data_IF_712009064903
#
_entry.id   IF_712009064903
#
_cell.length_a   1.000
_cell.length_b   1.000
_cell.length_c   1.000
_cell.angle_alpha   90.00
_cell.angle_beta   90.00
_cell.angle_gamma   90.00
#
_symmetry.space_group_name_H-M   'P 1'
#
loop_
_entity.id
_entity.type
_entity.pdbx_description
1 polymer ?
#
# COMPACT_ATOMS: atom_id res chain seq x y z
N UNK A 1 -107.13 5.24 -36.87
CA UNK A 1 -105.68 4.94 -36.68
C UNK A 1 -105.23 5.28 -38.04
N UNK A 2 -104.55 6.64 -37.39
CA UNK A 2 -102.88 7.07 -38.72
C UNK A 2 -101.93 7.37 -37.32
N UNK A 3 -100.91 6.54 -37.28
CA UNK A 3 -100.04 6.15 -36.47
C UNK A 3 -98.86 7.10 -37.41
N UNK A 4 -98.65 8.71 -36.86
CA UNK A 4 -97.66 9.65 -38.09
C UNK A 4 -96.30 9.54 -36.65
N UNK A 5 -95.26 9.36 -38.13
CA UNK A 5 -93.94 8.94 -37.46
C UNK A 5 -93.33 9.86 -38.34
N UNK A 6 -92.16 10.12 -37.94
CA UNK A 6 -91.24 10.91 -38.38
C UNK A 6 -89.76 10.37 -38.50
N UNK A 7 -88.87 11.01 -39.40
CA UNK A 7 -87.79 10.18 -39.78
C UNK A 7 -86.72 11.10 -39.40
N UNK A 8 -85.46 10.14 -39.03
CA UNK A 8 -84.55 11.31 -37.98
C UNK A 8 -83.47 10.68 -38.44
N UNK A 9 -82.44 11.18 -38.47
CA UNK A 9 -80.95 10.33 -38.83
C UNK A 9 -80.10 10.41 -36.81
N UNK A 10 -79.94 8.87 -37.02
CA UNK A 10 -79.24 8.34 -35.46
C UNK A 10 -77.67 7.83 -36.22
N UNK A 11 -76.86 8.81 -35.48
CA UNK A 11 -75.40 8.74 -35.43
C UNK A 11 -74.48 7.83 -34.70
N UNK A 12 -75.48 7.24 -33.96
CA UNK A 12 -74.80 5.80 -33.33
C UNK A 12 -74.84 4.36 -33.99
N UNK A 13 -75.49 4.31 -35.19
CA UNK A 13 -75.66 3.03 -36.13
C UNK A 13 -75.37 4.00 -38.09
N UNK A 14 -75.62 5.02 -38.01
CA UNK A 14 -75.29 5.44 -39.43
C UNK A 14 -76.41 5.37 -40.22
N UNK A 15 -77.61 5.50 -39.51
CA UNK A 15 -78.87 4.97 -40.65
C UNK A 15 -80.21 6.17 -40.27
N UNK A 16 -81.05 6.02 -41.07
CA UNK A 16 -82.52 6.98 -40.72
C UNK A 16 -83.07 5.83 -40.42
N UNK A 17 -83.93 6.11 -39.42
CA UNK A 17 -84.75 5.43 -37.78
C UNK A 17 -86.32 6.48 -38.21
N UNK A 18 -87.28 5.51 -38.03
CA UNK A 18 -88.33 6.56 -38.07
C UNK A 18 -88.81 6.27 -36.20
N UNK A 19 -89.23 7.11 -35.53
CA UNK A 19 -89.31 7.39 -34.60
C UNK A 19 -91.00 8.04 -34.36
N UNK A 20 -91.34 8.05 -33.01
CA UNK A 20 -93.31 8.43 -33.13
C UNK A 20 -92.92 10.16 -32.84
N UNK A 21 -93.25 10.60 -33.73
CA UNK A 21 -93.52 12.78 -33.17
C UNK A 21 -93.11 12.78 -31.88
N UNK A 22 -93.49 12.51 -31.06
CA UNK A 22 -93.58 12.60 -29.29
C UNK A 22 -91.90 12.61 -28.94
N UNK A 23 -91.03 12.11 -29.75
CA UNK A 23 -89.83 11.96 -29.21
C UNK A 23 -89.23 12.62 -29.39
N UNK A 24 -88.07 13.63 -28.19
CA UNK A 24 -87.27 15.23 -27.97
C UNK A 24 -86.21 15.18 -28.99
N UNK A 25 -85.90 15.14 -29.65
CA UNK A 25 -84.49 14.81 -30.19
C UNK A 25 -83.51 16.48 -29.99
N UNK A 26 -82.30 16.06 -29.53
CA UNK A 26 -81.54 17.42 -28.87
C UNK A 26 -80.86 17.88 -30.46
N UNK A 27 -81.49 19.25 -30.86
CA UNK A 27 -80.53 19.81 -32.36
C UNK A 27 -79.53 20.65 -31.47
N UNK A 28 -78.84 20.81 -32.86
CA UNK A 28 -77.53 21.42 -32.70
C UNK A 28 -77.33 23.00 -32.42
N UNK A 29 -76.97 23.38 -31.71
CA UNK A 29 -76.54 24.56 -30.91
C UNK A 29 -75.60 25.71 -31.79
N UNK A 30 -76.18 26.67 -32.65
CA UNK A 30 -75.25 27.71 -33.45
C UNK A 30 -74.33 27.89 -32.70
N UNK A 31 -73.46 28.53 -32.69
CA UNK A 31 -72.65 29.22 -31.48
C UNK A 31 -72.55 30.67 -31.63
N UNK A 32 -73.12 31.69 -31.54
CA UNK A 32 -72.84 33.09 -31.37
C UNK A 32 -71.57 33.46 -31.29
N UNK A 33 -71.30 34.33 -32.36
CA UNK A 33 -69.81 35.26 -32.57
C UNK A 33 -70.15 36.70 -31.66
N UNK A 34 -69.79 36.67 -30.88
CA UNK A 34 -69.69 38.18 -29.93
C UNK A 34 -68.59 39.10 -31.21
N UNK A 35 -69.30 40.22 -31.43
CA UNK A 35 -68.72 41.44 -32.20
C UNK A 35 -68.59 42.56 -30.90
N UNK A 36 -67.25 42.66 -30.24
CA UNK A 36 -67.27 43.92 -29.97
C UNK A 36 -66.56 44.84 -30.87
N UNK A 37 -66.88 46.18 -31.14
CA UNK A 37 -66.72 46.53 -31.62
C UNK A 37 -64.41 47.39 -31.20
N UNK A 38 -64.02 48.45 -32.10
CA UNK A 38 -63.25 49.11 -31.88
C UNK A 38 -63.35 50.44 -32.63
N UNK A 39 -62.90 51.56 -31.72
CA UNK A 39 -62.56 52.91 -32.10
C UNK A 39 -61.33 53.13 -30.56
N UNK A 40 -60.31 53.18 -30.81
CA UNK A 40 -59.36 54.40 -31.62
C UNK A 40 -58.01 54.04 -32.42
N UNK A 41 -57.57 54.30 -33.24
CA UNK A 41 -56.38 54.22 -34.03
C UNK A 41 -54.81 53.85 -33.51
N UNK A 42 -54.16 52.72 -34.13
CA UNK A 42 -52.99 53.13 -34.56
C UNK A 42 -52.33 51.33 -35.44
N UNK A 43 -51.90 51.71 -36.36
CA UNK A 43 -51.35 50.24 -37.39
C UNK A 43 -50.37 49.52 -36.62
N UNK A 44 -50.86 48.44 -35.67
CA UNK A 44 -49.94 47.23 -34.94
C UNK A 44 -50.13 45.99 -35.74
N UNK A 45 -49.22 45.44 -35.92
CA UNK A 45 -49.65 43.76 -36.84
C UNK A 45 -50.10 42.97 -35.80
N UNK A 46 -51.04 42.29 -35.13
CA UNK A 46 -51.09 41.42 -34.00
C UNK A 46 -50.58 40.17 -34.85
N UNK A 47 -49.73 39.34 -34.57
CA UNK A 47 -49.19 38.07 -34.71
C UNK A 47 -49.34 37.76 -33.31
N UNK A 48 -50.41 36.23 -33.91
CA UNK A 48 -50.39 35.17 -33.04
C UNK A 48 -49.20 35.05 -32.43
N UNK A 49 -49.15 34.63 -31.03
CA UNK A 49 -47.81 34.32 -30.30
C UNK A 49 -48.23 33.17 -29.99
N UNK A 50 -47.57 31.73 -30.05
CA UNK A 50 -47.50 30.42 -29.48
C UNK A 50 -47.04 30.49 -28.18
N UNK A 51 -47.95 31.00 -26.90
CA UNK A 51 -47.90 30.85 -25.95
C UNK A 51 -48.92 30.99 -25.08
N UNK A 52 -49.40 29.64 -24.47
CA UNK A 52 -50.37 28.67 -23.83
C UNK A 52 -50.11 29.58 -22.44
N UNK A 53 -51.01 30.79 -21.76
CA UNK A 53 -50.59 31.15 -20.65
C UNK A 53 -51.98 30.15 -19.73
N UNK A 54 -51.20 28.99 -19.07
CA UNK A 54 -51.72 28.47 -18.09
C UNK A 54 -52.59 29.20 -16.99
N UNK A 55 -53.33 30.56 -16.89
CA UNK A 55 -53.84 30.89 -15.83
C UNK A 55 -54.88 30.06 -15.29
N UNK A 56 -55.12 28.67 -14.80
CA UNK A 56 -55.56 27.96 -13.90
C UNK A 56 -55.39 28.13 -12.46
N UNK A 57 -56.80 28.66 -11.73
CA UNK A 57 -56.69 28.70 -9.80
C UNK A 57 -56.56 27.51 -9.45
N UNK A 58 -55.60 27.59 -8.76
CA UNK A 58 -55.33 25.93 -8.04
C UNK A 58 -55.37 27.19 -6.72
N UNK A 59 -56.01 26.95 -5.90
CA UNK A 59 -55.12 27.18 -4.28
C UNK A 59 -54.38 26.74 -3.55
N UNK A 60 -53.90 27.81 -3.62
CA UNK A 60 -52.05 27.94 -2.47
C UNK A 60 -51.05 26.69 -3.35
N UNK A 61 -51.06 27.26 -4.62
CA UNK A 61 -50.06 26.45 -5.76
C UNK A 61 -49.77 26.89 -6.71
N UNK A 62 -48.87 27.70 -7.17
CA UNK A 62 -48.10 28.76 -8.14
C UNK A 62 -47.62 28.03 -8.82
N UNK A 63 -47.66 27.66 -10.20
CA UNK A 63 -46.71 27.28 -11.30
C UNK A 63 -46.16 29.24 -11.91
N UNK A 64 -44.69 29.73 -11.41
CA UNK A 64 -44.94 31.09 -11.65
C UNK A 64 -43.88 30.53 -12.61
N UNK A 65 -44.19 30.76 -14.27
CA UNK A 65 -43.30 30.88 -14.97
C UNK A 65 -42.02 31.66 -15.56
N UNK A 66 -41.96 32.39 -14.69
CA UNK A 66 -40.71 33.24 -14.98
C UNK A 66 -41.08 34.11 -13.34
N UNK A 67 -39.36 34.36 -12.65
CA UNK A 67 -39.55 35.28 -11.53
C UNK A 67 -39.06 36.38 -12.58
N UNK A 68 -39.72 37.42 -12.06
CA UNK A 68 -40.06 38.83 -13.08
C UNK A 68 -38.47 39.23 -12.45
N UNK A 69 -37.27 39.34 -13.57
CA UNK A 69 -36.13 40.08 -13.89
C UNK A 69 -36.37 41.31 -13.83
N UNK A 70 -36.29 41.72 -12.27
CA UNK A 70 -36.37 43.32 -12.22
C UNK A 70 -35.05 44.16 -12.39
N UNK A 71 -34.69 43.54 -13.64
CA UNK A 71 -33.08 44.74 -13.87
C UNK A 71 -32.44 43.94 -14.74
N UNK A 72 -32.42 43.07 -16.12
CA UNK A 72 -31.66 42.82 -17.18
C UNK A 72 -32.21 43.11 -18.39
N UNK A 73 -31.85 43.81 -18.83
CA UNK A 73 -31.99 45.21 -20.14
C UNK A 73 -31.54 44.26 -21.44
N UNK A 74 -32.25 44.12 -22.53
CA UNK A 74 -32.22 43.72 -23.70
C UNK A 74 -32.41 41.92 -23.46
N UNK A 75 -32.95 41.67 -24.89
CA UNK A 75 -33.49 42.16 -26.19
C UNK A 75 -34.15 40.62 -26.62
N UNK A 76 -35.24 40.99 -27.35
CA UNK A 76 -35.72 41.21 -28.18
C UNK A 76 -35.54 39.67 -29.06
N UNK A 77 -35.66 38.89 -28.76
CA UNK A 77 -35.66 37.13 -29.06
C UNK A 77 -35.97 36.02 -28.40
N UNK A 78 -37.12 35.76 -28.32
CA UNK A 78 -38.02 34.29 -28.05
C UNK A 78 -36.79 33.54 -27.33
N UNK A 79 -36.29 32.92 -26.18
CA UNK A 79 -36.42 31.77 -26.35
C UNK A 79 -35.89 31.27 -24.48
N UNK A 80 -36.88 32.11 -23.29
CA UNK A 80 -36.71 31.71 -22.13
C UNK A 80 -37.46 30.11 -22.07
N UNK A 81 -36.88 28.95 -22.19
CA UNK A 81 -37.48 27.66 -22.10
C UNK A 81 -37.35 27.28 -20.99
N UNK A 82 -37.04 28.27 -19.72
CA UNK A 82 -37.29 27.53 -18.49
C UNK A 82 -38.18 27.51 -17.74
N UNK A 83 -38.25 26.59 -16.39
CA UNK A 83 -39.06 26.56 -15.48
C UNK A 83 -38.57 26.58 -14.37
N UNK A 84 -39.57 27.36 -13.70
CA UNK A 84 -39.44 27.86 -12.42
C UNK A 84 -41.33 27.86 -11.78
N UNK A 85 -40.71 26.67 -10.71
CA UNK A 85 -41.92 25.69 -10.05
C UNK A 85 -41.40 26.04 -8.62
N UNK A 86 -42.47 26.43 -7.12
CA UNK A 86 -42.57 26.77 -5.90
C UNK A 86 -42.06 28.48 -5.78
N UNK A 87 -42.29 28.79 -4.32
CA UNK A 87 -42.30 29.95 -3.62
C UNK A 87 -41.02 30.75 -3.96
N UNK A 88 -40.87 31.90 -4.53
CA UNK A 88 -39.37 32.25 -4.90
C UNK A 88 -38.33 31.65 -5.71
N UNK A 89 -39.01 30.63 -6.33
CA UNK A 89 -38.28 29.61 -7.71
C UNK A 89 -37.84 30.59 -8.70
N UNK A 90 -36.67 30.71 -9.01
CA UNK A 90 -36.03 31.38 -10.20
C UNK A 90 -35.05 30.66 -10.88
N UNK A 91 -35.20 30.62 -12.37
CA UNK A 91 -34.91 30.13 -13.18
C UNK A 91 -34.04 30.87 -14.66
N UNK A 92 -33.33 32.32 -14.02
CA UNK A 92 -32.72 32.96 -15.23
C UNK A 92 -32.45 32.95 -16.61
N UNK A 93 -31.58 31.63 -16.32
CA UNK A 93 -30.58 30.78 -17.63
C UNK A 93 -31.63 30.66 -18.40
N UNK A 94 -31.00 30.43 -19.86
CA UNK A 94 -31.73 29.76 -21.10
C UNK A 94 -31.71 28.17 -20.86
N UNK A 95 -32.85 27.93 -21.25
CA UNK A 95 -32.98 26.62 -21.11
C UNK A 95 -33.02 25.86 -19.75
N UNK A 96 -33.45 26.69 -18.40
CA UNK A 96 -33.29 26.26 -17.31
C UNK A 96 -33.94 25.66 -16.58
N UNK A 97 -33.83 25.17 -15.03
CA UNK A 97 -35.09 24.59 -14.59
C UNK A 97 -34.75 24.55 -12.97
N UNK A 98 -35.64 25.40 -12.38
CA UNK A 98 -35.47 25.66 -10.52
C UNK A 98 -36.94 25.38 -9.83
N UNK A 99 -36.51 23.93 -9.39
CA UNK A 99 -38.16 23.23 -8.67
C UNK A 99 -37.72 23.28 -7.50
N UNK A 100 -38.72 24.05 -6.74
CA UNK A 100 -38.95 23.75 -5.36
C UNK A 100 -38.88 25.48 -4.45
N UNK A 101 -39.33 25.89 -3.28
CA UNK A 101 -39.03 26.53 -2.79
C UNK A 101 -37.67 27.59 -2.48
N UNK A 102 -37.45 29.05 -3.12
CA UNK A 102 -36.35 29.40 -2.65
C UNK A 102 -35.00 28.43 -3.53
N UNK A 103 -34.88 28.09 -4.71
CA UNK A 103 -34.46 27.45 -5.70
C UNK A 103 -34.02 28.25 -6.96
N UNK A 104 -32.80 28.27 -7.19
CA UNK A 104 -31.97 28.91 -7.92
C UNK A 104 -31.56 28.65 -9.26
N UNK A 105 -31.95 28.71 -10.36
CA UNK A 105 -31.15 27.86 -11.78
C UNK A 105 -30.48 29.29 -12.58
N UNK A 106 -29.61 30.09 -12.21
CA UNK A 106 -28.29 31.22 -12.33
C UNK A 106 -28.54 30.94 -13.94
N UNK A 107 -27.74 29.89 -14.18
CA UNK A 107 -26.70 29.86 -15.18
C UNK A 107 -27.94 29.32 -16.50
N UNK A 108 -27.54 29.43 -17.94
CA UNK A 108 -27.94 28.41 -18.85
C UNK A 108 -27.75 27.24 -18.85
N UNK A 109 -28.81 26.60 -19.64
CA UNK A 109 -29.12 24.84 -19.25
C UNK A 109 -28.90 24.35 -17.76
N UNK A 110 -29.37 25.12 -16.73
CA UNK A 110 -28.56 24.61 -15.66
C UNK A 110 -29.56 23.96 -14.57
N UNK A 111 -29.75 23.12 -14.08
CA UNK A 111 -31.39 22.49 -13.18
C UNK A 111 -30.88 22.76 -12.00
N UNK A 112 -31.75 23.33 -11.10
CA UNK A 112 -32.21 23.11 -9.68
C UNK A 112 -33.04 23.09 -9.21
N UNK A 113 -33.11 21.97 -8.23
CA UNK A 113 -34.52 21.34 -7.59
C UNK A 113 -34.14 20.58 -6.24
N UNK A 114 -34.96 21.38 -5.51
CA UNK A 114 -34.59 20.74 -4.25
C UNK A 114 -35.55 22.03 -3.08
N UNK A 115 -35.07 22.83 -2.19
CA UNK A 115 -35.34 23.66 -1.02
C UNK A 115 -34.10 24.09 -0.36
N UNK A 116 -34.41 25.18 0.72
CA UNK A 116 -33.75 25.57 1.57
C UNK A 116 -34.18 25.18 2.95
N UNK A 117 -35.22 24.71 3.38
CA UNK A 117 -35.69 24.45 4.55
C UNK A 117 -35.17 23.39 5.23
N UNK A 118 -34.13 23.43 6.00
CA UNK A 118 -33.64 22.26 6.58
C UNK A 118 -34.13 22.49 8.58
N UNK A 119 -34.01 23.29 8.68
CA UNK A 119 -34.63 23.80 10.38
C UNK A 119 -35.82 22.50 10.64
N UNK A 120 -36.94 22.31 10.16
CA UNK A 120 -37.87 21.17 10.84
C UNK A 120 -37.09 19.94 10.85
N UNK A 121 -35.99 19.51 9.62
CA UNK A 121 -35.06 18.42 9.67
C UNK A 121 -34.42 18.00 10.81
N UNK A 122 -33.69 18.89 11.41
CA UNK A 122 -32.44 19.18 12.18
C UNK A 122 -33.26 19.52 13.19
N UNK A 123 -34.69 19.69 13.99
CA UNK A 123 -34.94 20.01 15.06
C UNK A 123 -34.44 21.30 15.88
N UNK A 124 -34.36 21.55 17.55
CA UNK A 124 -33.90 22.49 18.22
C UNK A 124 -32.23 21.59 17.95
N UNK A 125 -31.31 22.76 17.85
CA UNK A 125 -29.91 22.52 18.36
C UNK A 125 -29.47 20.85 17.73
N UNK A 126 -29.99 20.97 16.29
CA UNK A 126 -29.29 19.68 15.52
C UNK A 126 -29.92 18.07 16.48
N UNK A 127 -31.21 17.46 16.71
CA UNK A 127 -31.16 17.10 17.88
C UNK A 127 -31.47 15.79 17.25
N UNK A 128 -32.41 15.45 16.19
CA UNK A 128 -32.97 14.98 15.33
C UNK A 128 -32.16 13.64 15.01
N UNK A 129 -33.04 12.84 14.61
CA UNK A 129 -31.82 11.33 14.23
C UNK A 129 -31.40 11.69 13.58
N UNK A 130 -32.20 12.00 12.24
CA UNK A 130 -31.70 12.79 10.76
C UNK A 130 -30.75 13.67 10.66
N UNK A 131 -30.33 14.78 11.55
CA UNK A 131 -29.03 15.18 12.14
C UNK A 131 -28.19 14.64 12.72
N UNK A 132 -28.64 14.35 13.81
CA UNK A 132 -27.57 13.22 14.30
C UNK A 132 -26.66 12.27 13.23
N UNK A 133 -27.15 11.71 12.19
CA UNK A 133 -27.12 10.97 11.29
C UNK A 133 -26.54 11.20 10.53
N UNK A 134 -26.79 12.63 10.23
CA UNK A 134 -25.98 13.48 9.52
C UNK A 134 -24.54 13.76 9.89
N UNK A 135 -24.61 14.00 10.87
CA UNK A 135 -23.04 14.67 11.84
C UNK A 135 -22.65 13.53 12.12
N UNK A 136 -22.92 12.07 12.36
CA UNK A 136 -22.34 10.69 11.82
C UNK A 136 -21.73 10.69 10.62
N UNK A 137 -21.94 10.95 9.61
CA UNK A 137 -21.39 10.49 8.49
C UNK A 137 -20.47 11.36 7.90
N UNK A 138 -21.21 12.61 8.50
CA UNK A 138 -20.11 13.57 7.53
C UNK A 138 -19.24 14.56 8.12
N UNK A 139 -19.17 14.35 9.98
CA UNK A 139 -18.45 15.47 10.92
C UNK A 139 -19.19 16.50 10.91
N UNK A 140 -19.85 17.28 10.25
CA UNK A 140 -20.62 18.47 10.38
C UNK A 140 -22.07 18.21 10.88
N UNK A 141 -22.58 19.48 11.44
CA UNK A 141 -23.67 19.63 12.11
C UNK A 141 -24.83 19.89 10.60
N UNK A 142 -25.86 19.37 10.84
CA UNK A 142 -26.98 19.30 9.71
C UNK A 142 -27.27 21.06 9.32
N UNK A 143 -27.35 21.57 10.63
CA UNK A 143 -27.53 23.39 10.12
C UNK A 143 -26.33 23.59 11.24
N UNK A 144 -25.60 24.11 10.79
CA UNK A 144 -24.22 25.29 11.52
C UNK A 144 -24.37 26.06 12.02
N UNK A 145 -24.37 26.77 13.39
CA UNK A 145 -24.34 28.20 13.72
C UNK A 145 -24.05 29.27 12.45
N UNK A 146 -24.65 29.95 12.81
CA UNK A 146 -24.24 31.18 11.39
C UNK A 146 -22.82 31.67 11.77
N UNK A 147 -21.66 31.74 10.95
CA UNK A 147 -20.44 31.95 11.20
C UNK A 147 -20.36 32.87 9.60
N UNK A 148 -19.85 34.14 10.53
CA UNK A 148 -19.80 35.51 9.33
C UNK A 148 -19.03 35.91 8.25
N UNK A 149 -17.57 34.97 8.73
CA UNK A 149 -16.06 34.99 7.97
C UNK A 149 -16.44 34.11 7.08
N UNK A 150 -16.85 32.78 7.43
CA UNK A 150 -16.92 32.05 6.25
C UNK A 150 -18.32 31.38 5.39
N UNK A 151 -19.44 32.85 5.56
CA UNK A 151 -20.58 32.09 5.00
C UNK A 151 -21.53 31.01 5.52
N UNK A 152 -21.10 30.02 6.32
CA UNK A 152 -21.14 28.77 6.86
C UNK A 152 -22.43 29.30 7.92
N UNK A 153 -23.62 28.70 7.83
CA UNK A 153 -24.57 28.70 8.80
C UNK A 153 -25.69 29.86 8.46
N UNK A 154 -25.68 30.16 7.24
CA UNK A 154 -26.87 30.79 6.01
C UNK A 154 -28.33 29.56 6.70
N UNK A 155 -28.91 29.92 7.40
CA UNK A 155 -30.21 29.33 7.82
C UNK A 155 -30.76 28.96 6.27
N UNK A 156 -30.93 30.00 5.20
CA UNK A 156 -31.51 29.54 4.26
C UNK A 156 -30.72 30.13 2.74
N UNK A 157 -30.02 28.78 2.50
CA UNK A 157 -28.73 28.28 1.73
C UNK A 157 -29.52 28.12 0.39
N UNK A 158 -30.32 28.47 -0.67
CA UNK A 158 -30.51 27.92 -1.46
C UNK A 158 -30.30 26.89 -1.84
N UNK A 159 -31.01 26.40 -3.04
CA UNK A 159 -30.72 25.33 -4.17
C UNK A 159 -30.23 25.91 -5.18
N UNK A 160 -28.92 25.58 -5.66
CA UNK A 160 -28.34 26.66 -6.41
C UNK A 160 -27.76 25.97 -7.75
N UNK A 161 -27.51 26.25 -8.84
CA UNK A 161 -27.01 25.87 -10.23
C UNK A 161 -26.81 27.47 -10.98
N UNK A 162 -24.77 26.78 -11.32
CA UNK A 162 -24.52 27.86 -12.49
C UNK A 162 -24.59 27.43 -13.87
N UNK A 163 -23.58 27.76 -14.74
CA UNK A 163 -24.00 27.05 -16.14
C UNK A 163 -23.83 25.67 -16.72
N UNK A 164 -24.36 25.26 -16.92
CA UNK A 164 -25.12 23.87 -17.45
C UNK A 164 -24.89 23.33 -16.17
N UNK A 165 -25.26 23.40 -14.74
CA UNK A 165 -24.47 23.04 -13.59
C UNK A 165 -25.79 21.84 -13.55
N UNK A 166 -25.71 21.28 -12.58
CA UNK A 166 -27.08 20.29 -11.67
C UNK A 166 -27.06 20.71 -10.39
N UNK A 167 -27.68 20.98 -9.92
CA UNK A 167 -28.24 20.98 -8.28
C UNK A 167 -29.73 20.31 -7.58
N UNK A 168 -29.36 19.14 -6.85
CA UNK A 168 -30.40 18.38 -6.88
C UNK A 168 -30.44 17.66 -5.80
N UNK A 169 -31.54 18.73 -4.38
CA UNK A 169 -31.22 18.56 -3.20
C UNK A 169 -32.00 19.61 -2.49
N UNK A 170 -32.32 19.20 -1.41
CA UNK A 170 -32.34 20.76 -0.12
C UNK A 170 -30.92 21.10 0.34
N UNK A 171 -30.61 22.87 -0.15
CA UNK A 171 -29.44 23.40 0.25
C UNK A 171 -28.47 22.77 -0.53
N UNK A 172 -28.85 21.87 -1.61
CA UNK A 172 -27.99 21.41 -2.74
C UNK A 172 -27.37 22.61 -3.80
N UNK A 173 -25.73 22.88 -4.04
CA UNK A 173 -25.25 23.62 -4.64
C UNK A 173 -24.28 23.27 -5.59
N UNK A 174 -24.65 23.91 -6.90
CA UNK A 174 -23.47 23.14 -7.77
C UNK A 174 -22.91 24.64 -8.49
N UNK A 175 -22.14 25.56 -7.72
CA UNK A 175 -22.08 26.97 -8.18
C UNK A 175 -21.07 27.13 -9.18
N UNK A 176 -20.20 26.20 -9.53
CA UNK A 176 -19.41 25.90 -10.62
C UNK A 176 -19.76 25.83 -11.69
N UNK A 177 -19.23 25.94 -13.16
CA UNK A 177 -20.05 25.85 -14.18
C UNK A 177 -19.39 24.38 -14.59
N UNK A 178 -20.78 23.76 -15.79
CA UNK A 178 -20.39 22.18 -15.89
C UNK A 178 -20.28 21.21 -14.08
N UNK A 179 -20.83 22.19 -12.90
CA UNK A 179 -20.64 21.21 -11.84
C UNK A 179 -21.93 20.28 -11.16
N UNK A 180 -21.82 19.15 -10.33
CA UNK A 180 -22.88 18.40 -10.49
C UNK A 180 -22.79 18.32 -8.83
N UNK A 181 -24.06 18.99 -8.48
CA UNK A 181 -24.11 18.76 -6.94
C UNK A 181 -25.43 17.60 -6.90
N UNK A 182 -25.23 16.86 -5.87
CA UNK A 182 -26.50 15.58 -5.52
C UNK A 182 -26.62 15.24 -4.52
N UNK A 183 -27.45 15.57 -3.90
CA UNK A 183 -27.54 15.37 -2.13
C UNK A 183 -28.11 16.44 -1.20
N UNK A 184 -28.57 16.28 -0.10
CA UNK A 184 -29.08 17.77 0.82
C UNK A 184 -27.21 18.21 1.28
N UNK A 185 -27.20 19.35 1.23
CA UNK A 185 -26.23 20.20 1.34
C UNK A 185 -24.76 19.79 0.34
N UNK A 186 -25.05 19.22 -0.93
CA UNK A 186 -23.99 18.49 -1.26
C UNK A 186 -23.72 20.11 -2.35
N UNK A 187 -21.96 20.24 -2.34
CA UNK A 187 -21.57 21.62 -3.12
C UNK A 187 -20.52 21.00 -4.14
N UNK A 188 -20.56 21.09 -4.97
CA UNK A 188 -19.45 21.48 -6.16
C UNK A 188 -19.42 22.75 -6.38
N UNK A 189 -18.35 23.70 -5.85
CA UNK A 189 -18.58 25.33 -5.70
C UNK A 189 -17.19 25.26 -7.41
N UNK A 190 -16.45 24.52 -8.03
CA UNK A 190 -15.83 24.84 -9.19
C UNK A 190 -16.59 23.76 -9.94
N UNK A 191 -15.24 24.66 -11.41
CA UNK A 191 -15.64 23.89 -12.64
C UNK A 191 -15.69 22.39 -12.70
N UNK A 192 -16.93 22.25 -13.39
CA UNK A 192 -16.62 20.38 -13.75
C UNK A 192 -16.32 19.65 -12.93
N UNK A 193 -16.99 20.19 -11.35
CA UNK A 193 -16.40 19.55 -10.07
C UNK A 193 -17.93 19.01 -9.40
N UNK A 194 -17.51 17.31 -8.99
CA UNK A 194 -18.76 16.81 -8.97
C UNK A 194 -19.18 16.38 -7.24
N UNK A 195 -19.93 16.82 -6.74
CA UNK A 195 -20.40 16.64 -5.25
C UNK A 195 -21.83 15.36 -5.51
N UNK A 196 -21.47 14.04 -4.47
CA UNK A 196 -22.36 13.32 -4.97
C UNK A 196 -22.75 12.06 -3.76
N UNK A 197 -23.81 13.24 -2.99
CA UNK A 197 -24.16 12.51 -1.50
C UNK A 197 -24.34 13.62 -0.58
N UNK A 198 -24.89 13.71 0.12
CA UNK A 198 -25.60 14.46 1.34
C UNK A 198 -24.16 14.97 2.28
N UNK A 199 -24.33 16.70 2.60
CA UNK A 199 -23.02 17.10 2.64
C UNK A 199 -21.46 16.82 2.18
N UNK A 200 -21.98 16.14 0.95
CA UNK A 200 -20.17 16.29 0.14
C UNK A 200 -20.06 17.09 -0.27
N UNK A 201 -18.66 17.65 -0.31
CA UNK A 201 -17.87 18.96 -1.00
C UNK A 201 -16.97 18.65 -1.86
N UNK A 202 -17.54 18.91 -3.48
CA UNK A 202 -16.23 19.24 -4.39
C UNK A 202 -15.59 20.79 -4.56
N UNK A 203 -14.69 20.78 -3.68
CA UNK A 203 -14.27 21.93 -3.58
C UNK A 203 -12.48 22.59 -4.88
N UNK A 204 -12.57 22.12 -5.42
CA UNK A 204 -11.55 22.00 -6.74
C UNK A 204 -11.67 21.70 -7.99
N UNK A 205 -11.27 22.40 -9.00
CA UNK A 205 -11.89 22.46 -10.67
C UNK A 205 -11.86 20.56 -11.08
N UNK A 206 -12.65 20.00 -11.65
CA UNK A 206 -12.69 19.07 -11.94
C UNK A 206 -12.37 17.62 -11.06
N UNK A 207 -12.88 17.99 -9.58
CA UNK A 207 -12.84 17.43 -8.22
C UNK A 207 -13.72 16.23 -7.71
N UNK A 208 -13.95 15.39 -7.80
CA UNK A 208 -15.33 14.54 -7.38
C UNK A 208 -14.82 14.12 -5.93
N UNK A 209 -15.93 13.98 -4.91
CA UNK A 209 -15.70 13.61 -3.87
C UNK A 209 -17.75 12.79 -3.89
N UNK A 210 -17.23 11.63 -3.81
CA UNK A 210 -17.95 10.35 -3.53
C UNK A 210 -18.70 9.60 -2.23
N UNK A 211 -20.14 9.97 -1.64
CA UNK A 211 -20.80 9.86 -1.03
C UNK A 211 -20.87 10.96 0.27
N UNK A 212 -21.45 10.53 1.78
CA UNK A 212 -21.91 11.14 2.47
C UNK A 212 -20.65 11.86 3.53
N UNK A 213 -20.64 13.21 3.56
CA UNK A 213 -19.46 14.10 3.86
C UNK A 213 -18.29 13.93 3.10
N UNK A 214 -18.06 13.38 1.84
CA UNK A 214 -16.48 13.37 1.40
C UNK A 214 -16.30 14.67 0.61
N UNK A 215 -15.08 15.03 0.80
CA UNK A 215 -14.46 16.06 0.34
C UNK A 215 -13.13 16.17 -0.30
N UNK A 216 -12.73 16.81 -0.96
CA UNK A 216 -11.90 17.54 -1.95
C UNK A 216 -11.11 18.98 -1.25
N UNK A 217 -11.03 19.01 0.09
CA UNK A 217 -10.55 20.35 0.31
C UNK A 217 -9.15 20.31 0.41
N UNK A 218 -8.52 19.21 0.35
CA UNK A 218 -6.90 18.93 -0.32
C UNK A 218 -6.71 19.18 -1.58
N UNK A 219 -5.87 19.56 -2.00
CA UNK A 219 -5.13 19.68 -3.71
C UNK A 219 -4.32 17.85 -3.97
N UNK A 220 -4.79 17.96 -4.89
CA UNK A 220 -4.28 16.50 -5.54
C UNK A 220 -2.60 16.46 -5.43
N UNK A 221 -1.68 16.01 -5.47
CA UNK A 221 -0.16 15.89 -4.85
C UNK A 221 0.60 15.01 -5.78
N UNK A 222 1.20 15.07 -6.87
CA UNK A 222 2.40 14.11 -7.23
C UNK A 222 3.14 13.72 -6.72
N UNK A 223 2.95 12.38 -6.58
CA UNK A 223 3.96 11.51 -5.44
C UNK A 223 5.10 10.95 -6.50
N UNK A 224 6.25 11.06 -6.70
CA UNK A 224 7.23 10.88 -7.27
C UNK A 224 8.35 9.57 -6.77
N UNK A 225 8.45 9.40 -5.33
CA UNK A 225 9.05 8.77 -4.67
C UNK A 225 8.35 8.92 -3.78
N UNK A 226 8.73 7.42 -2.58
CA UNK A 226 8.42 7.71 -1.11
C UNK A 226 9.75 6.88 -0.37
N UNK A 227 10.06 7.69 1.00
CA UNK A 227 11.45 6.68 1.37
C UNK A 227 10.72 6.43 2.98
N UNK A 228 10.66 4.84 3.33
CA UNK A 228 10.40 4.11 4.87
C UNK A 228 11.37 3.80 5.02
N UNK A 229 11.57 4.13 6.44
CA UNK A 229 12.77 4.26 6.95
C UNK A 229 14.30 3.95 6.76
N UNK A 230 14.21 4.99 5.82
CA UNK A 230 15.32 5.26 5.04
C UNK A 230 15.79 4.21 3.51
N UNK A 231 14.63 3.78 3.64
CA UNK A 231 14.77 2.62 2.20
C UNK A 231 14.08 3.57 1.16
N UNK A 232 14.55 3.97 -0.21
CA UNK A 232 13.82 4.91 -1.05
C UNK A 232 13.29 4.16 -1.71
N UNK A 233 12.43 4.69 -2.21
CA UNK A 233 11.52 3.92 -3.62
C UNK A 233 11.23 5.02 -4.59
N UNK A 234 11.99 4.29 -5.36
CA UNK A 234 12.34 4.78 -6.81
C UNK A 234 12.31 4.20 -7.79
N UNK A 235 12.07 4.91 -9.11
CA UNK A 235 12.61 3.77 -10.15
C UNK A 235 11.53 2.92 -11.15
N UNK A 236 10.04 2.97 -11.09
CA UNK A 236 9.45 2.62 -11.47
C UNK A 236 8.79 2.71 -13.06
N UNK A 237 9.68 4.09 -13.58
CA UNK A 237 9.77 4.02 -14.85
C UNK A 237 10.73 4.24 -15.20
N UNK A 238 11.41 4.22 -16.69
CA UNK A 238 12.91 4.74 -16.84
C UNK A 238 13.08 5.94 -16.55
N UNK A 239 14.15 6.37 -15.32
CA UNK A 239 15.21 7.28 -15.32
C UNK A 239 13.61 8.03 -14.35
N UNK A 240 12.40 8.10 -14.07
CA UNK A 240 11.13 9.10 -13.83
C UNK A 240 9.66 8.31 -13.16
N UNK A 241 10.63 8.42 -11.83
CA UNK A 241 9.44 8.64 -10.30
C UNK A 241 7.98 7.38 -10.36
N UNK A 242 7.65 7.39 -9.70
CA UNK A 242 5.95 6.42 -9.78
C UNK A 242 5.21 6.69 -10.77
N UNK A 243 4.46 6.06 -11.73
CA UNK A 243 3.27 6.43 -12.79
C UNK A 243 2.56 6.62 -11.96
N UNK A 244 1.88 7.84 -13.09
CA UNK A 244 0.55 9.20 -13.21
C UNK A 244 1.32 9.88 -13.09
N UNK A 245 0.15 10.70 -13.75
CA UNK A 245 0.58 12.60 -13.64
C UNK A 245 -0.54 13.57 -13.18
N UNK A 246 -1.19 13.11 -12.69
CA UNK A 246 -2.32 13.90 -11.27
C UNK A 246 -1.44 15.32 -11.43
N UNK A 247 -1.18 16.10 -11.79
CA UNK A 247 -0.88 17.51 -10.89
C UNK A 247 -1.75 18.81 -11.10
N UNK A 248 -2.91 18.88 -11.83
CA UNK A 248 -4.09 19.65 -11.54
C UNK A 248 -4.28 19.60 -9.75
N UNK A 249 -4.90 20.69 -9.79
CA UNK A 249 -5.61 20.30 -7.71
C UNK A 249 -6.80 19.27 -7.85
N UNK A 250 -7.50 19.26 -8.32
CA UNK A 250 -8.35 18.75 -8.43
C UNK A 250 -8.62 17.44 -8.85
N UNK A 251 -7.74 16.63 -9.96
CA UNK A 251 -7.74 15.64 -10.28
C UNK A 251 -7.23 14.38 -9.51
N UNK A 252 -8.33 14.52 -8.05
CA UNK A 252 -8.81 13.64 -7.32
C UNK A 252 -10.10 13.04 -6.99
N UNK A 253 -10.29 11.70 -6.48
CA UNK A 253 -11.30 11.35 -6.42
C UNK A 253 -11.03 11.03 -4.78
N UNK A 254 -12.13 11.89 -3.61
CA UNK A 254 -12.70 11.97 -2.55
C UNK A 254 -13.40 10.37 -1.98
N UNK A 255 -13.67 9.47 -1.49
CA UNK A 255 -14.77 8.83 -1.10
C UNK A 255 -14.95 9.00 0.57
N UNK A 256 -14.42 9.80 1.35
CA UNK A 256 -14.49 10.33 2.28
C UNK A 256 -13.71 11.30 2.66
N UNK A 257 -13.67 11.46 4.52
CA UNK A 257 -12.96 13.07 5.07
C UNK A 257 -11.89 12.33 6.16
N UNK A 258 -10.94 13.34 6.93
CA UNK A 258 -10.55 12.72 8.01
C UNK A 258 -11.44 12.63 8.75
N UNK A 259 -11.07 11.16 9.02
CA UNK A 259 -11.79 10.09 10.46
C UNK A 259 -12.85 10.13 10.21
N UNK A 260 -13.03 9.95 8.70
CA UNK A 260 -14.80 9.33 8.25
C UNK A 260 -14.07 8.68 7.06
N UNK A 261 -12.68 7.90 7.09
CA UNK A 261 -12.35 7.04 5.63
C UNK A 261 -13.49 5.76 5.21
N UNK A 262 -13.88 5.77 4.08
CA UNK A 262 -14.28 4.21 3.63
C UNK A 262 -13.59 3.04 2.86
N UNK A 263 -14.04 1.92 3.10
CA UNK A 263 -13.43 0.96 2.59
C UNK A 263 -13.43 1.19 0.92
N UNK A 264 -12.97 0.88 0.09
CA UNK A 264 -13.04 0.46 -1.26
C UNK A 264 -13.55 -0.95 -1.59
N UNK A 265 -14.50 -1.66 -1.71
CA UNK A 265 -14.82 -3.03 -1.72
C UNK A 265 -15.07 -3.88 -3.20
N UNK A 266 -14.76 -4.72 -3.35
CA UNK A 266 -14.74 -5.62 -4.51
C UNK A 266 -13.74 -5.07 -5.70
N UNK A 267 -12.64 -4.68 -5.03
CA UNK A 267 -11.48 -4.13 -6.37
C UNK A 267 -10.85 -5.25 -6.57
N UNK A 268 -10.97 -5.49 -7.91
CA UNK A 268 -10.14 -6.60 -8.61
C UNK A 268 -8.62 -6.20 -8.62
N UNK A 269 -7.69 -7.74 -8.56
CA UNK A 269 -6.28 -7.18 -8.42
C UNK A 269 -6.03 -5.98 -10.07
N UNK A 270 -5.27 -5.04 -9.51
CA UNK A 270 -5.02 -4.16 -10.56
C UNK A 270 -3.58 -4.61 -11.23
N UNK A 271 -2.79 -4.43 -12.30
CA UNK A 271 -1.58 -4.48 -13.05
C UNK A 271 -0.31 -4.19 -12.03
N UNK A 272 0.70 -4.89 -11.89
CA UNK A 272 1.81 -5.03 -11.15
C UNK A 272 2.82 -4.66 -12.02
N UNK A 273 3.14 -4.02 -12.71
CA UNK A 273 4.13 -3.02 -13.96
C UNK A 273 4.86 -1.82 -13.19
N UNK A 274 5.68 -1.80 -13.99
CA UNK A 274 6.54 -0.14 -13.96
C UNK A 274 5.94 1.13 -14.34
N UNK A 275 4.31 0.83 -14.87
CA UNK A 275 3.80 2.03 -15.66
C UNK A 275 2.51 1.79 -15.38
N UNK A 276 1.83 0.85 -14.24
CA UNK A 276 0.53 0.97 -13.98
C UNK A 276 -0.10 1.60 -12.98
N UNK A 277 -1.46 2.42 -13.40
CA UNK A 277 -2.12 3.70 -12.44
C UNK A 277 -3.34 2.66 -11.74
N UNK A 278 -3.18 1.37 -12.14
CA UNK A 278 -4.56 0.21 -11.46
C UNK A 278 -4.39 0.65 -9.86
N UNK A 279 -5.57 0.49 -9.28
CA UNK A 279 -5.88 0.16 -8.25
C UNK A 279 -5.23 -1.11 -7.32
N UNK A 280 -4.22 -1.39 -6.21
CA UNK A 280 -3.99 -2.45 -5.70
C UNK A 280 -4.75 -2.63 -4.94
N UNK A 281 -5.18 -4.13 -4.82
CA UNK A 281 -6.39 -4.74 -3.54
C UNK A 281 -4.81 -5.47 -2.94
N UNK A 282 -5.87 -5.87 -1.87
CA UNK A 282 -5.37 -6.72 -0.24
C UNK A 282 -4.78 -8.10 -0.48
N UNK A 283 -5.29 -8.96 -1.76
CA UNK A 283 -4.73 -10.52 -2.16
C UNK A 283 -3.14 -10.18 -2.65
N UNK A 284 -2.87 -8.86 -3.42
CA UNK A 284 -1.57 -8.65 -4.06
C UNK A 284 -0.64 -8.10 -2.76
N UNK A 285 -0.97 -7.17 -2.03
CA UNK A 285 -0.08 -7.38 -0.99
C UNK A 285 -0.01 -8.04 -0.22
N UNK A 286 -0.99 -9.31 0.33
CA UNK A 286 -0.53 -10.29 0.72
C UNK A 286 0.22 -11.58 0.25
N UNK A 287 -0.20 -12.19 -0.97
CA UNK A 287 0.88 -12.73 -2.37
C UNK A 287 1.91 -12.13 -1.80
N UNK A 288 2.34 -10.77 -1.86
CA UNK A 288 4.02 -10.16 -1.79
C UNK A 288 4.23 -10.67 -0.59
N UNK A 289 3.62 -9.69 0.32
CA UNK A 289 4.06 -10.38 1.88
C UNK A 289 4.35 -11.84 2.09
N UNK A 290 3.35 -12.87 2.17
CA UNK A 290 3.62 -14.26 2.11
C UNK A 290 5.32 -14.67 1.19
N UNK A 291 5.81 -14.16 0.00
CA UNK A 291 6.35 -14.67 -0.61
C UNK A 291 7.94 -14.13 0.32
N UNK A 292 7.75 -12.87 0.56
CA UNK A 292 8.87 -12.17 1.12
C UNK A 292 9.56 -13.14 2.84
N UNK A 293 8.30 -13.60 3.40
CA UNK A 293 8.44 -14.13 4.60
C UNK A 293 9.05 -15.63 4.23
N UNK A 294 8.32 -16.29 3.37
CA UNK A 294 9.06 -17.53 3.21
C UNK A 294 10.64 -17.55 2.74
N UNK A 295 11.10 -16.26 2.11
CA UNK A 295 11.77 -16.20 1.17
C UNK A 295 13.11 -15.48 2.36
N UNK A 296 12.51 -15.13 3.92
CA UNK A 296 13.77 -14.78 4.94
C UNK A 296 13.63 -16.04 5.52
N UNK A 297 12.39 -16.57 5.87
CA UNK A 297 12.77 -17.58 6.79
C UNK A 297 13.75 -19.01 6.31
N UNK A 298 14.21 -18.83 4.71
CA UNK A 298 14.58 -19.80 4.22
C UNK A 298 16.13 -19.53 4.66
N UNK A 299 16.47 -18.26 4.48
CA UNK A 299 17.36 -17.86 4.68
C UNK A 299 18.43 -17.53 6.17
N UNK A 300 17.63 -17.89 7.31
CA UNK A 300 18.34 -17.94 8.30
C UNK A 300 18.22 -19.00 9.01
N UNK A 301 18.45 -19.79 8.49
CA UNK A 301 19.20 -21.43 9.04
C UNK A 301 20.98 -21.16 9.74
N UNK A 302 20.48 -20.56 11.08
CA UNK A 302 22.52 -20.17 11.33
C UNK A 302 23.05 -22.13 11.24
N UNK A 303 23.99 -21.45 10.48
CA UNK A 303 25.59 -22.59 10.49
C UNK A 303 25.30 -23.17 11.74
N UNK A 304 25.22 -22.68 12.92
CA UNK A 304 25.62 -23.27 14.06
C UNK A 304 23.91 -23.60 14.37
N UNK A 305 23.29 -24.86 14.81
CA UNK A 305 22.48 -25.18 15.63
C UNK A 305 22.49 -26.25 16.79
N UNK A 306 21.52 -25.96 17.81
CA UNK A 306 21.26 -27.37 18.84
C UNK A 306 20.62 -28.36 18.09
N UNK A 307 20.84 -29.59 18.75
CA UNK A 307 21.20 -30.99 18.27
C UNK A 307 21.01 -31.91 19.52
N UNK A 308 20.16 -33.11 19.77
CA UNK A 308 20.14 -34.38 20.35
C UNK A 308 21.50 -34.99 20.22
N UNK A 309 21.50 -35.97 20.51
CA UNK A 309 22.47 -36.77 20.51
C UNK A 309 22.89 -37.41 19.38
N UNK A 310 22.00 -38.07 18.37
CA UNK A 310 21.41 -38.68 17.22
C UNK A 310 21.86 -37.46 15.81
N UNK A 311 22.17 -35.70 16.37
CA UNK A 311 21.86 -35.09 15.53
C UNK A 311 20.42 -34.57 14.88
N UNK A 312 19.60 -34.85 15.66
CA UNK A 312 17.82 -34.34 14.96
C UNK A 312 17.88 -32.53 15.33
N UNK A 313 17.27 -31.59 14.89
CA UNK A 313 18.03 -30.19 15.59
C UNK A 313 16.66 -29.91 16.82
N UNK A 314 17.05 -29.26 17.67
CA UNK A 314 16.17 -29.01 18.92
C UNK A 314 16.05 -27.44 18.55
N UNK A 315 14.75 -26.86 19.13
CA UNK A 315 14.54 -26.04 19.32
C UNK A 315 13.68 -25.87 21.04
N UNK A 316 14.30 -24.58 21.77
CA UNK A 316 13.95 -24.42 22.96
C UNK A 316 12.94 -23.36 22.97
N UNK A 317 11.46 -23.94 23.42
CA UNK A 317 10.11 -23.74 23.71
C UNK A 317 10.24 -22.33 24.51
N UNK A 318 9.23 -21.90 24.41
CA UNK A 318 8.06 -20.63 25.65
C UNK A 318 8.41 -21.07 26.98
N UNK A 319 8.07 -22.77 27.51
CA UNK A 319 8.44 -23.33 28.77
C UNK A 319 10.10 -23.02 29.15
N UNK A 320 10.96 -22.77 28.63
CA UNK A 320 12.25 -22.97 28.75
C UNK A 320 12.85 -24.35 28.38
N UNK A 321 11.87 -25.40 27.39
CA UNK A 321 12.30 -26.46 27.87
C UNK A 321 13.15 -26.80 25.86
N UNK A 322 13.64 -27.58 26.07
CA UNK A 322 14.48 -28.43 25.08
C UNK A 322 12.97 -29.32 23.71
N UNK A 323 12.97 -29.35 22.69
CA UNK A 323 12.08 -30.12 21.78
C UNK A 323 12.49 -30.39 20.66
N UNK A 324 12.57 -31.77 19.74
CA UNK A 324 12.41 -31.44 18.66
C UNK A 324 12.00 -30.40 17.74
N UNK A 325 12.75 -29.64 16.83
CA UNK A 325 11.94 -28.28 16.41
C UNK A 325 11.13 -28.81 15.44
N UNK A 326 10.83 -30.12 15.06
CA UNK A 326 9.55 -30.22 14.05
C UNK A 326 7.99 -29.96 14.98
N UNK A 327 8.23 -30.45 16.63
CA UNK A 327 7.06 -30.03 17.64
C UNK A 327 7.33 -28.88 18.35
N UNK A 328 8.32 -27.79 17.67
CA UNK A 328 7.62 -26.72 18.51
C UNK A 328 7.13 -25.64 16.87
N UNK A 329 6.18 -24.96 17.15
CA UNK A 329 5.35 -23.96 16.07
C UNK A 329 6.70 -22.92 16.03
N UNK A 330 6.40 -21.54 15.18
CA UNK A 330 6.86 -20.83 14.81
C UNK A 330 6.56 -19.47 16.24
N UNK A 331 6.05 -19.69 16.77
CA UNK A 331 5.79 -18.79 17.42
C UNK A 331 6.13 -19.36 19.00
N UNK A 332 7.13 -20.25 19.37
CA UNK A 332 7.81 -21.17 20.60
C UNK A 332 7.25 -21.97 20.85
N UNK A 333 5.82 -22.30 20.59
CA UNK A 333 4.65 -22.96 21.69
C UNK A 333 5.12 -24.45 21.05
N UNK A 334 4.83 -25.51 22.28
CA UNK A 334 4.63 -27.19 21.61
C UNK A 334 3.74 -27.57 20.56
N UNK A 335 3.71 -27.97 20.17
CA UNK A 335 2.92 -28.85 18.99
C UNK A 335 1.86 -30.15 19.74
N UNK A 336 1.08 -30.65 20.61
CA UNK A 336 0.76 -31.52 20.82
C UNK A 336 1.72 -31.70 22.64
N UNK A 337 1.74 -32.51 22.27
CA UNK A 337 2.64 -33.48 23.91
C UNK A 337 3.84 -34.02 23.85
N UNK A 338 4.83 -33.00 23.32
CA UNK A 338 6.10 -33.89 22.63
C UNK A 338 7.28 -33.82 23.81
N UNK A 339 7.96 -35.21 24.02
CA UNK A 339 8.91 -35.21 25.32
C UNK A 339 9.68 -34.66 24.99
N UNK A 340 10.32 -33.89 26.17
CA UNK A 340 11.32 -33.13 26.46
C UNK A 340 12.92 -33.61 26.04
N UNK A 341 13.92 -32.81 25.60
CA UNK A 341 15.36 -33.58 25.59
C UNK A 341 15.70 -32.70 26.53
N UNK A 342 16.58 -33.49 27.25
CA UNK A 342 17.19 -33.18 28.58
C UNK A 342 17.93 -32.58 28.01
N UNK A 343 18.55 -30.86 28.84
CA UNK A 343 19.42 -30.30 28.71
C UNK A 343 20.83 -30.82 28.69
N UNK A 344 21.19 -32.26 29.14
CA UNK A 344 22.66 -32.85 29.31
C UNK A 344 22.53 -33.74 27.50
N UNK A 345 21.42 -33.70 26.95
CA UNK A 345 21.34 -34.25 25.75
C UNK A 345 21.59 -33.08 24.68
N UNK A 346 21.77 -32.20 24.55
CA UNK A 346 21.37 -30.98 23.93
C UNK A 346 23.06 -30.95 23.34
N UNK A 347 23.52 -30.92 22.43
CA UNK A 347 24.86 -30.14 22.06
C UNK A 347 24.84 -29.16 20.35
N UNK A 348 26.37 -28.84 20.41
CA UNK A 348 25.68 -27.58 19.41
C UNK A 348 26.62 -28.21 18.38
N UNK A 349 26.07 -28.16 17.37
CA UNK A 349 26.67 -28.91 15.67
C UNK A 349 26.84 -27.35 14.81
N UNK A 350 27.21 -27.72 13.91
CA UNK A 350 27.24 -26.94 12.53
C UNK A 350 26.25 -27.81 11.33
N UNK A 351 25.69 -26.91 10.92
CA UNK A 351 24.91 -27.32 9.96
C UNK A 351 25.18 -27.52 8.02
N UNK A 352 25.40 -28.37 7.34
CA UNK A 352 25.32 -27.59 5.88
C UNK A 352 24.27 -27.11 5.60
N UNK A 353 24.65 -26.79 4.04
CA UNK A 353 23.80 -25.93 3.38
C UNK A 353 22.56 -26.79 2.92
N UNK A 354 21.74 -28.31 3.22
CA UNK A 354 21.26 -28.69 3.05
C UNK A 354 20.48 -29.23 4.61
N UNK A 355 20.98 -28.37 5.43
CA UNK A 355 20.77 -28.48 6.82
C UNK A 355 20.69 -29.24 7.65
N UNK A 356 21.93 -30.66 6.93
CA UNK A 356 22.34 -31.90 7.29
C UNK A 356 23.47 -31.60 8.84
N UNK A 357 23.31 -32.48 9.74
CA UNK A 357 23.95 -31.76 10.94
C UNK A 357 24.93 -33.04 11.08
N UNK A 358 24.50 -34.29 10.46
CA UNK A 358 25.35 -35.49 10.65
C UNK A 358 26.13 -35.86 9.73
N UNK A 359 26.53 -34.76 8.56
CA UNK A 359 27.62 -34.89 7.71
C UNK A 359 28.73 -34.13 8.22
N UNK A 360 30.11 -34.61 8.36
CA UNK A 360 30.96 -33.66 8.09
C UNK A 360 31.59 -32.75 7.43
N UNK A 361 31.61 -31.49 7.96
CA UNK A 361 31.43 -30.24 7.41
C UNK A 361 33.49 -29.63 7.05
N UNK A 362 33.65 -29.06 6.26
CA UNK A 362 35.00 -28.55 6.47
C UNK A 362 34.60 -27.19 6.60
N UNK A 363 35.04 -26.46 8.09
CA UNK A 363 34.91 -24.78 7.93
C UNK A 363 36.57 -24.46 7.38
N UNK A 364 36.09 -23.56 6.73
CA UNK A 364 37.58 -22.64 5.99
C UNK A 364 37.43 -21.06 5.89
N UNK A 365 38.13 -20.23 5.55
CA UNK A 365 38.13 -19.10 5.61
C UNK A 365 38.32 -18.62 7.60
N UNK A 366 38.88 -19.69 7.96
CA UNK A 366 39.42 -19.77 9.77
C UNK A 366 40.80 -18.72 9.93
N UNK A 367 40.71 -17.19 10.44
CA UNK A 367 42.02 -16.76 10.23
C UNK A 367 42.89 -17.64 11.29
N UNK A 368 44.19 -17.00 11.59
CA UNK A 368 45.02 -17.74 12.48
C UNK A 368 44.52 -17.39 13.89
N UNK A 369 43.97 -18.61 14.70
CA UNK A 369 43.99 -17.87 15.62
C UNK A 369 45.32 -18.01 17.07
N UNK A 370 45.21 -17.00 18.05
CA UNK A 370 46.12 -16.75 18.92
C UNK A 370 46.61 -18.00 19.63
N UNK A 371 47.77 -17.96 19.05
CA UNK A 371 48.95 -19.30 19.73
C UNK A 371 49.00 -18.75 21.12
N UNK A 372 48.58 -18.86 22.17
CA UNK A 372 48.65 -18.08 23.46
C UNK A 372 48.71 -19.57 24.49
N UNK A 373 48.60 -19.14 26.35
CA UNK A 373 47.93 -20.26 27.36
C UNK A 373 46.83 -19.50 27.48
N UNK A 374 46.02 -20.94 27.24
CA UNK A 374 44.48 -20.84 27.61
C UNK A 374 43.97 -20.25 26.30
N UNK A 375 43.91 -20.20 25.03
CA UNK A 375 43.37 -19.83 24.15
C UNK A 375 42.45 -20.60 23.89
N UNK A 376 41.13 -19.75 22.97
CA UNK A 376 40.13 -20.70 22.97
C UNK A 376 39.86 -20.51 21.36
N UNK A 377 40.31 -19.67 20.74
CA UNK A 377 40.21 -19.69 19.53
C UNK A 377 40.86 -21.32 18.70
N UNK A 378 39.82 -21.00 17.45
CA UNK A 378 40.16 -22.29 16.37
C UNK A 378 42.00 -21.97 15.87
N UNK A 379 42.05 -23.14 15.44
CA UNK A 379 43.78 -23.13 15.20
C UNK A 379 43.29 -23.66 13.38
N UNK A 380 44.35 -22.88 12.30
CA UNK A 380 43.71 -23.46 10.94
C UNK A 380 44.79 -24.25 10.56
N UNK A 381 44.72 -24.70 9.49
CA UNK A 381 45.54 -25.37 8.33
C UNK A 381 46.88 -25.25 8.58
N UNK A 382 47.10 -23.74 8.39
CA UNK A 382 48.37 -22.90 8.26
C UNK A 382 49.49 -23.01 9.66
N UNK A 383 48.85 -22.90 11.00
CA UNK A 383 49.30 -22.72 11.65
C UNK A 383 49.86 -24.28 12.25
N UNK A 384 49.08 -25.08 11.88
CA UNK A 384 49.24 -26.59 11.97
C UNK A 384 50.82 -27.35 11.58
N UNK A 385 50.37 -26.57 10.29
CA UNK A 385 51.70 -27.10 9.07
C UNK A 385 52.74 -26.28 9.74
N UNK A 386 53.25 -25.14 9.88
CA UNK A 386 54.19 -24.60 10.81
C UNK A 386 54.93 -25.43 11.76
N UNK A 387 53.87 -25.69 12.39
CA UNK A 387 54.42 -27.15 13.62
C UNK A 387 55.04 -28.06 13.17
N UNK A 388 54.54 -28.71 12.20
CA UNK A 388 55.11 -29.86 11.50
C UNK A 388 56.15 -29.38 11.07
N UNK A 389 56.06 -28.61 10.19
CA UNK A 389 57.48 -27.90 9.32
C UNK A 389 58.66 -27.79 10.03
N UNK A 390 58.86 -27.25 11.57
CA UNK A 390 59.35 -27.33 13.03
C UNK A 390 59.90 -28.37 13.33
N UNK A 391 59.02 -29.50 13.47
CA UNK A 391 59.58 -30.75 14.17
C UNK A 391 60.05 -31.39 13.41
N UNK A 392 60.17 -31.40 11.81
CA UNK A 392 60.79 -31.65 10.57
C UNK A 392 62.12 -31.54 10.73
N UNK A 393 62.09 -29.82 10.54
CA UNK A 393 63.21 -29.20 10.61
C UNK A 393 64.34 -30.04 12.23
N UNK A 394 63.59 -29.71 13.19
CA UNK A 394 64.38 -30.20 14.60
C UNK A 394 64.97 -31.76 14.50
N UNK A 395 64.17 -32.86 13.48
CA UNK A 395 64.06 -34.09 13.02
C UNK A 395 65.31 -34.36 12.41
N UNK A 396 65.08 -33.57 11.67
CA UNK A 396 66.12 -33.53 10.21
C UNK A 396 67.96 -32.76 11.20
N UNK A 397 68.20 -32.23 11.58
CA UNK A 397 69.10 -31.94 12.53
C UNK A 397 69.98 -32.63 13.76
N UNK A 398 69.02 -33.42 14.07
CA UNK A 398 69.12 -34.41 15.12
C UNK A 398 70.19 -35.60 14.93
N UNK A 399 71.08 -35.63 15.43
CA UNK A 399 71.72 -37.03 15.58
C UNK A 399 70.95 -38.29 16.09
N UNK A 400 70.50 -38.96 15.59
CA UNK A 400 69.42 -40.27 15.68
C UNK A 400 70.04 -41.60 15.55
N UNK A 401 69.73 -42.06 16.71
CA UNK A 401 69.80 -44.11 15.90
C UNK A 401 69.48 -44.40 15.07
N UNK A 402 70.08 -44.97 14.13
CA UNK A 402 69.73 -45.47 12.78
C UNK A 402 68.63 -46.56 12.83
N UNK A 403 68.31 -47.23 13.91
CA UNK A 403 67.22 -47.53 14.48
C UNK A 403 66.18 -47.63 16.08
N UNK A 404 65.31 -46.50 15.83
CA UNK A 404 64.57 -46.15 16.90
C UNK A 404 64.33 -47.25 18.21
N UNK A 405 63.98 -48.34 18.03
CA UNK A 405 63.41 -49.60 18.85
C UNK A 405 64.77 -49.95 19.36
N UNK A 406 65.69 -50.40 18.15
CA UNK A 406 66.95 -51.15 19.35
C UNK A 406 68.21 -50.01 19.65
N UNK A 407 67.99 -48.92 19.23
CA UNK A 407 69.14 -48.07 19.42
C UNK A 407 70.93 -48.83 19.62
N UNK A 408 71.21 -49.62 18.94
CA UNK A 408 72.31 -50.35 19.04
C UNK A 408 73.42 -49.11 18.33
N UNK A 409 73.05 -48.84 17.30
CA UNK A 409 73.54 -48.03 16.50
C UNK A 409 73.72 -46.60 16.02
N UNK A 410 74.61 -45.54 15.63
CA UNK A 410 74.11 -44.52 15.27
C UNK A 410 75.18 -43.90 14.07
N UNK A 411 74.92 -44.02 12.79
CA UNK A 411 75.71 -43.94 11.78
C UNK A 411 75.37 -42.04 11.53
N UNK A 412 76.91 -41.53 11.71
CA UNK A 412 76.83 -40.18 11.41
C UNK A 412 76.91 -39.89 9.97
N UNK A 413 75.60 -38.78 9.43
CA UNK A 413 75.23 -38.41 8.46
C UNK A 413 76.36 -37.59 7.57
N UNK A 414 77.55 -36.96 7.93
CA UNK A 414 78.60 -36.51 7.02
C UNK A 414 79.16 -36.96 5.81
N UNK A 415 78.58 -37.98 5.22
CA UNK A 415 79.28 -38.40 4.20
C UNK A 415 80.60 -38.85 4.26
N UNK A 416 81.30 -38.69 3.22
CA UNK A 416 82.92 -39.85 2.44
C UNK A 416 83.73 -39.20 3.79
N UNK A 417 83.54 -38.22 4.16
CA UNK A 417 84.31 -37.63 5.14
C UNK A 417 84.06 -37.67 6.37
N UNK A 418 83.25 -38.57 6.71
CA UNK A 418 82.10 -38.23 7.94
C UNK A 418 81.89 -37.18 8.89
N UNK A 419 81.68 -37.52 10.05
CA UNK A 419 81.23 -36.89 10.88
C UNK A 419 82.00 -35.81 12.47
N UNK A 420 82.82 -35.53 12.28
CA UNK A 420 83.73 -35.10 13.94
C UNK A 420 82.87 -34.61 14.87
N UNK A 421 83.16 -35.43 15.92
CA UNK A 421 82.74 -35.38 17.21
C UNK A 421 83.42 -34.66 17.79
N UNK A 422 83.81 -33.79 18.46
CA UNK A 422 84.68 -32.66 19.24
C UNK A 422 83.78 -32.40 20.91
N UNK A 423 84.38 -31.76 21.14
CA UNK A 423 84.42 -31.65 23.03
C UNK A 423 84.46 -32.83 23.65
N UNK A 424 84.59 -33.89 23.34
CA UNK A 424 84.67 -35.23 24.05
C UNK A 424 85.85 -35.50 25.09
N UNK A 425 84.84 -35.48 26.31
CA UNK A 425 85.69 -35.86 27.76
C UNK A 425 87.01 -37.22 27.65
N UNK A 426 88.10 -36.61 28.04
CA UNK A 426 88.41 -38.18 28.16
C UNK A 426 87.65 -39.39 29.05
N UNK A 427 87.74 -40.14 28.09
CA UNK A 427 87.23 -41.69 28.54
C UNK A 427 88.30 -42.32 29.72
N UNK A 428 87.74 -42.96 30.61
CA UNK A 428 88.08 -44.05 31.65
C UNK A 428 89.21 -45.21 30.39
N UNK A 429 90.43 -44.99 31.01
CA UNK A 429 91.08 -46.22 30.38
C UNK A 429 91.35 -47.14 31.12
N UNK A 430 90.31 -48.21 31.22
CA UNK A 430 90.73 -49.41 31.70
C UNK A 430 89.58 -50.35 31.70
N UNK A 431 89.71 -51.87 31.72
CA UNK A 431 89.06 -53.19 31.17
C UNK A 431 87.49 -53.22 31.05
N UNK A 432 86.81 -52.46 31.61
CA UNK A 432 85.86 -52.69 31.96
C UNK A 432 84.91 -50.78 30.82
N UNK A 433 85.76 -50.08 30.19
CA UNK A 433 85.66 -48.88 30.06
C UNK A 433 84.55 -49.09 28.32
N UNK A 434 83.24 -48.05 28.34
CA UNK A 434 82.76 -47.66 27.39
C UNK A 434 82.60 -46.67 26.74
N UNK A 435 83.60 -45.85 27.38
CA UNK A 435 83.72 -44.50 26.81
C UNK A 435 84.36 -44.04 25.72
N UNK A 436 83.88 -43.01 24.80
CA UNK A 436 84.72 -42.99 23.34
C UNK A 436 86.28 -42.19 24.31
N UNK A 437 86.80 -42.81 23.46
CA UNK A 437 88.78 -41.63 23.36
C UNK A 437 88.42 -40.74 22.43
N UNK A 438 89.19 -39.89 23.12
CA UNK A 438 89.62 -38.51 22.76
C UNK A 438 91.23 -38.26 21.80
N UNK A 439 91.37 -37.74 21.13
CA UNK A 439 92.68 -37.18 20.68
C UNK A 439 93.82 -36.53 21.10
N UNK A 440 93.63 -36.23 22.52
CA UNK A 440 94.69 -35.84 23.53
C UNK A 440 95.12 -37.30 23.88
N UNK A 441 94.00 -38.48 24.39
CA UNK A 441 94.30 -39.39 24.50
C UNK A 441 95.76 -40.41 23.58
N UNK A 442 94.91 -40.61 22.53
CA UNK A 442 95.33 -40.83 21.66
C UNK A 442 97.04 -40.50 21.12
N UNK A 443 97.21 -39.63 21.06
CA UNK A 443 98.27 -38.23 20.92
C UNK A 443 99.64 -38.70 22.05
N UNK A 444 98.66 -38.96 23.18
CA UNK A 444 99.69 -39.11 24.42
C UNK A 444 100.57 -40.55 24.22
N UNK A 445 99.61 -41.68 23.95
CA UNK A 445 99.95 -42.90 23.29
C UNK A 445 100.98 -42.89 22.39
N UNK A 446 100.60 -42.05 20.84
CA UNK A 446 101.76 -42.06 19.88
C UNK A 446 102.82 -41.63 20.43
N UNK A 447 103.06 -40.42 21.49
CA UNK A 447 104.45 -39.98 21.70
C UNK A 447 105.19 -41.07 22.59
N UNK A 448 104.42 -42.23 23.33
CA UNK A 448 105.03 -43.05 23.85
C UNK A 448 105.42 -44.39 22.96
N UNK A 449 105.06 -44.05 21.60
CA UNK A 449 105.13 -45.45 20.60
C UNK A 449 106.31 -44.67 20.20
N UNK A 450 106.48 -43.12 19.94
CA UNK A 450 107.54 -42.81 19.46
C UNK A 450 108.97 -42.85 19.71
N UNK A 451 108.62 -42.28 20.95
CA UNK A 451 109.62 -42.94 22.34
C UNK A 451 110.37 -44.38 21.99
N UNK A 452 109.48 -45.14 22.18
CA UNK A 452 109.97 -46.43 22.11
C UNK A 452 110.84 -46.80 20.49
N UNK A 453 110.59 -45.90 19.37
CA UNK A 453 110.72 -46.72 18.35
C UNK A 453 112.13 -45.76 18.38
N UNK A 454 112.28 -44.67 19.07
CA UNK A 454 113.62 -43.73 18.92
C UNK A 454 114.78 -44.78 19.83
N UNK A 455 114.40 -45.51 20.84
CA UNK A 455 114.96 -46.13 21.82
C UNK A 455 115.21 -47.30 21.28
N UNK A 456 114.74 -47.93 20.08
CA UNK A 456 114.84 -49.43 19.19
C UNK A 456 115.77 -48.99 18.60
N UNK A 457 115.79 -48.07 17.75
CA UNK A 457 116.93 -47.45 16.68
C UNK A 457 118.05 -47.29 17.35
N UNK A 458 118.08 -46.48 18.56
CA UNK A 458 119.77 -46.74 18.91
C UNK A 458 120.59 -47.61 19.65
N UNK A 459 119.45 -49.36 19.68
CA UNK A 459 119.90 -50.44 20.09
C UNK A 459 120.62 -50.78 18.38
N UNK A 460 120.25 -50.55 17.63
CA UNK A 460 120.82 -50.78 16.04
C UNK A 460 122.27 -50.12 15.63
N UNK A 461 122.59 -48.86 16.29
CA UNK A 461 123.72 -48.02 15.81
C UNK A 461 125.03 -48.18 16.47
N UNK A 462 124.73 -49.42 17.63
CA UNK A 462 126.06 -49.50 18.17
C UNK A 462 126.14 -50.86 18.02
#
# INVERSE_FOLDING_TARGET
MNKIYKIVWNASIGAWVAVSELTKGKSKNNIRSRRVGAIVAVVGVVTFSPTVTLAGALDNGSVFLNCNPTNSNGSGTVANQSVAVGQYACAPGDQSVAVGANTYAKGNSSVAIGGDDLNKVAGTNNNTAAAQTYKSLTGDDLIAAYDAGTGIGRQYINTEAGNGAVALGVQATAKGDLATAFGTRANASHTASVALGVGSIASKDGGVALGAGSRTDGSATKVQSATVNGLGFTGFVGTSGFAGTAADEGRQVSVGNIGNERQIKNVAPGEISAISTDAINGSQIYAVTNTLIGQMMTKSASPVVYTDTTGNKLTKANDGKWYLSTAVDVGGNTIGSPTEVVAANVATRLQDANGSTTTSIKLTNVADGTVAANSKDAVNGGQLKSVSDAQAATDSAAVKYDNALTKDKVTLGGGAAGTTITNVKDGALNTSSTDAVNGRQLYATNQNVAQNTTSINALTTT
#
